data_IF_829204487725
#
_entry.id   IF_829204487725
#
_cell.length_a   1.000
_cell.length_b   1.000
_cell.length_c   1.000
_cell.angle_alpha   90.00
_cell.angle_beta   90.00
_cell.angle_gamma   90.00
#
_symmetry.space_group_name_H-M   'P 1'
#
loop_
_entity.id
_entity.type
_entity.pdbx_description
1 polymer ?
#
# COMPACT_ATOMS: atom_id res chain seq x y z
N UNK A 1 -22.18 -6.52 17.32
CA UNK A 1 -23.70 -6.42 17.54
C UNK A 1 -24.37 -4.98 17.09
N UNK A 2 -24.88 -4.99 16.22
CA UNK A 2 -26.06 -4.54 15.90
C UNK A 2 -27.53 -4.36 15.88
N UNK A 3 -28.35 -3.23 16.51
CA UNK A 3 -29.68 -3.03 16.88
C UNK A 3 -30.14 -2.14 17.14
N UNK A 4 -31.46 -1.88 16.81
CA UNK A 4 -32.16 -0.39 17.24
C UNK A 4 -31.26 0.53 16.50
N UNK A 5 -30.74 0.61 15.63
CA UNK A 5 -29.52 1.75 14.93
C UNK A 5 -28.39 2.31 16.16
N UNK A 6 -27.94 1.20 16.45
CA UNK A 6 -26.51 1.11 17.44
C UNK A 6 -26.00 -0.11 17.05
N UNK A 7 -24.62 0.52 17.36
CA UNK A 7 -23.36 -0.45 16.98
C UNK A 7 -22.67 -0.51 17.74
N UNK A 8 -21.78 -1.59 18.14
CA UNK A 8 -20.70 -2.01 19.31
C UNK A 8 -20.04 -3.18 19.05
N UNK A 9 -18.40 -3.06 19.31
CA UNK A 9 -17.80 -4.05 18.99
C UNK A 9 -17.09 -4.28 20.34
N UNK A 10 -16.76 -5.44 20.45
CA UNK A 10 -15.85 -6.11 21.40
C UNK A 10 -14.80 -7.34 20.82
N UNK A 11 -13.60 -7.48 21.34
CA UNK A 11 -12.90 -8.71 21.39
C UNK A 11 -12.10 -9.27 22.24
N UNK A 12 -11.93 -10.64 21.77
CA UNK A 12 -11.29 -11.80 22.28
C UNK A 12 -11.15 -12.61 21.71
N UNK A 13 -9.55 -13.02 22.21
CA UNK A 13 -8.17 -14.00 21.95
C UNK A 13 -9.29 -15.30 22.36
N UNK A 14 -9.80 -15.43 23.53
CA UNK A 14 -10.82 -16.70 24.44
C UNK A 14 -11.67 -17.30 23.16
N UNK A 15 -11.07 -18.26 22.68
CA UNK A 15 -12.40 -19.25 21.74
C UNK A 15 -13.21 -20.07 22.45
N UNK A 16 -12.84 -20.45 23.70
CA UNK A 16 -13.91 -21.67 24.42
C UNK A 16 -15.13 -20.79 24.86
N UNK A 17 -16.35 -21.69 25.40
CA UNK A 17 -17.38 -20.90 24.84
C UNK A 17 -18.15 -19.84 26.36
N UNK A 18 -17.22 -20.13 26.94
CA UNK A 18 -17.40 -18.63 28.28
C UNK A 18 -17.03 -17.67 27.83
N UNK A 19 -15.84 -17.30 26.56
CA UNK A 19 -15.09 -16.51 26.38
C UNK A 19 -15.76 -15.62 24.84
N UNK A 20 -16.45 -16.53 24.46
CA UNK A 20 -17.41 -16.18 23.07
C UNK A 20 -18.46 -15.62 23.93
N UNK A 21 -19.44 -16.31 24.44
CA UNK A 21 -20.35 -15.67 25.55
C UNK A 21 -20.05 -14.28 25.77
N UNK A 22 -19.38 -14.25 26.31
CA UNK A 22 -18.57 -12.70 27.18
C UNK A 22 -18.26 -11.73 26.68
N UNK A 23 -17.77 -12.37 25.15
CA UNK A 23 -17.77 -11.18 24.24
C UNK A 23 -18.56 -10.74 23.46
N UNK A 24 -19.47 -11.61 23.17
CA UNK A 24 -21.39 -11.16 22.39
C UNK A 24 -21.47 -10.41 23.92
N UNK A 25 -21.87 -10.76 24.90
CA UNK A 25 -23.51 -9.99 26.06
C UNK A 25 -21.92 -8.48 26.28
N UNK A 26 -20.72 -8.21 26.32
CA UNK A 26 -19.83 -6.92 26.60
C UNK A 26 -20.02 -6.38 25.13
N UNK A 27 -20.23 -6.75 24.11
CA UNK A 27 -21.08 -5.91 22.77
C UNK A 27 -21.80 -5.45 22.47
N UNK A 28 -23.16 -6.39 23.39
CA UNK A 28 -24.25 -6.04 23.70
C UNK A 28 -24.89 -4.83 24.76
N UNK A 29 -23.89 -4.83 25.37
CA UNK A 29 -24.16 -3.88 26.73
C UNK A 29 -23.49 -2.61 26.17
N UNK A 30 -22.15 -2.69 25.59
CA UNK A 30 -21.57 -1.77 24.84
C UNK A 30 -22.93 -0.73 23.79
N UNK A 31 -23.71 -1.51 23.34
CA UNK A 31 -24.07 -1.27 22.07
C UNK A 31 -25.55 -0.57 22.47
N UNK A 32 -26.44 -1.13 23.77
CA UNK A 32 -27.30 -0.68 24.82
C UNK A 32 -26.84 0.94 24.85
N UNK A 33 -25.95 1.10 25.29
CA UNK A 33 -25.43 2.70 26.05
C UNK A 33 -25.58 3.57 24.68
N UNK A 34 -24.75 3.14 23.64
CA UNK A 34 -24.83 4.07 22.46
C UNK A 34 -26.27 5.07 21.72
N UNK A 35 -25.76 6.19 21.90
CA UNK A 35 -26.69 7.02 20.32
C UNK A 35 -26.97 6.01 19.12
N UNK A 36 -28.10 6.17 18.96
CA UNK A 36 -28.62 5.49 17.62
C UNK A 36 -27.82 6.72 15.98
N UNK A 37 -27.08 5.87 15.59
CA UNK A 37 -26.93 6.60 14.06
C UNK A 37 -28.07 6.26 12.90
N UNK A 38 -28.80 7.64 12.73
CA UNK A 38 -29.36 7.55 11.96
C UNK A 38 -29.36 6.43 10.36
N UNK A 39 -28.12 6.68 10.48
CA UNK A 39 -27.13 6.20 8.60
C UNK A 39 -26.67 4.62 9.08
N UNK A 40 -27.05 4.18 9.94
CA UNK A 40 -26.40 2.56 10.19
C UNK A 40 -27.36 1.92 9.69
N UNK A 41 -27.15 0.87 8.64
CA UNK A 41 -27.45 -0.17 7.66
C UNK A 41 -27.68 -1.44 8.49
N UNK A 42 -28.67 -1.84 8.02
CA UNK A 42 -28.55 -3.24 8.51
C UNK A 42 -27.61 -4.04 8.40
N UNK A 43 -27.09 -4.82 8.96
CA UNK A 43 -26.28 -5.76 8.15
C UNK A 43 -26.70 -6.46 7.13
N UNK A 44 -25.40 -6.86 6.18
CA UNK A 44 -26.61 -7.50 5.03
C UNK A 44 -26.22 -8.80 4.59
N UNK A 45 -27.28 -9.26 3.99
CA UNK A 45 -27.69 -10.36 3.79
C UNK A 45 -26.71 -11.02 2.40
N UNK A 46 -26.82 -12.50 2.79
CA UNK A 46 -25.90 -13.04 1.68
C UNK A 46 -26.50 -12.57 -0.15
N UNK A 47 -27.71 -12.28 -0.40
CA UNK A 47 -28.20 -11.27 -1.14
C UNK A 47 -27.35 -10.61 -1.77
N UNK A 48 -27.19 -9.45 -1.44
CA UNK A 48 -27.04 -8.47 -0.79
C UNK A 48 -25.25 -8.23 -1.06
N UNK A 49 -24.91 -9.19 -0.33
CA UNK A 49 -23.14 -9.26 -0.26
C UNK A 49 -22.54 -9.94 -1.36
N UNK A 50 -23.47 -10.77 -2.13
CA UNK A 50 -22.93 -11.55 -3.26
C UNK A 50 -22.59 -10.48 -4.76
N UNK A 51 -23.61 -9.15 -4.65
CA UNK A 51 -23.85 -8.00 -5.50
C UNK A 51 -23.30 -9.14 -6.95
N UNK A 52 -24.72 -8.51 -7.94
CA UNK A 52 -25.76 -9.34 -8.77
C UNK A 52 -24.58 -9.80 -10.02
N UNK A 53 -23.35 -9.29 -9.96
CA UNK A 53 -22.60 -9.72 -11.03
C UNK A 53 -21.66 -11.02 -10.48
N UNK A 54 -22.30 -12.82 -10.49
CA UNK A 54 -22.10 -13.42 -10.76
C UNK A 54 -21.00 -14.06 -11.69
N UNK A 55 -20.44 -13.10 -12.75
CA UNK A 55 -19.63 -13.31 -13.90
C UNK A 55 -18.74 -13.04 -13.43
N UNK A 56 -18.14 -12.29 -12.63
CA UNK A 56 -17.09 -12.01 -12.03
C UNK A 56 -16.12 -12.91 -10.95
N UNK A 57 -17.09 -14.33 -10.71
CA UNK A 57 -16.35 -15.82 -9.92
C UNK A 57 -15.38 -15.84 -10.72
N UNK A 58 -14.59 -15.41 -11.77
CA UNK A 58 -13.81 -15.21 -12.28
C UNK A 58 -12.97 -15.50 -11.56
N UNK A 59 -11.99 -16.61 -11.18
CA UNK A 59 -10.90 -17.41 -11.06
C UNK A 59 -9.95 -16.35 -10.19
N UNK A 60 -10.59 -16.00 -8.94
CA UNK A 60 -9.84 -15.19 -7.64
C UNK A 60 -8.29 -15.89 -7.61
N UNK A 61 -7.28 -15.56 -8.32
CA UNK A 61 -6.22 -16.24 -7.92
C UNK A 61 -5.66 -16.82 -6.01
N UNK A 62 -5.29 -18.45 -6.39
CA UNK A 62 -4.76 -18.54 -5.21
C UNK A 62 -4.09 -18.26 -4.10
N UNK A 63 -4.58 -17.76 -3.25
CA UNK A 63 -3.27 -16.78 -1.77
C UNK A 63 -3.19 -18.36 -0.66
N UNK A 64 -3.21 -18.72 -0.95
CA UNK A 64 -3.00 -20.03 -0.05
C UNK A 64 -2.25 -21.53 -0.64
N UNK A 65 -0.72 -21.46 -0.44
CA UNK A 65 0.03 -22.05 -1.16
C UNK A 65 0.65 -22.92 0.39
N UNK A 66 0.95 -24.29 0.06
CA UNK A 66 1.49 -25.13 1.26
C UNK A 66 2.72 -25.16 1.36
N UNK A 67 3.41 -24.62 0.54
CA UNK A 67 4.94 -24.92 0.56
C UNK A 67 5.47 -23.31 1.93
N UNK A 68 4.44 -22.53 1.78
CA UNK A 68 4.39 -21.23 2.39
C UNK A 68 3.61 -21.79 4.00
N UNK A 69 2.68 -22.34 3.99
CA UNK A 69 2.34 -22.84 5.27
C UNK A 69 2.62 -24.00 6.13
N UNK A 70 3.85 -24.69 5.26
CA UNK A 70 4.77 -25.89 5.58
C UNK A 70 6.06 -24.94 6.49
N UNK A 71 6.29 -23.76 6.37
CA UNK A 71 7.86 -23.37 6.42
C UNK A 71 8.13 -23.27 8.25
N UNK A 72 9.02 -24.14 8.62
CA UNK A 72 9.52 -24.31 9.85
C UNK A 72 10.54 -23.22 10.40
N UNK A 73 10.23 -23.25 11.77
CA UNK A 73 11.61 -22.17 11.72
C UNK A 73 12.90 -22.79 11.60
N UNK A 74 12.99 -23.80 11.19
CA UNK A 74 14.44 -24.45 10.68
C UNK A 74 14.03 -23.55 9.40
N UNK A 75 13.80 -23.77 8.73
CA UNK A 75 14.13 -23.24 7.35
C UNK A 75 14.37 -21.60 7.17
N UNK A 76 13.44 -20.90 8.10
CA UNK A 76 13.63 -19.92 8.15
C UNK A 76 15.10 -19.41 9.24
N UNK A 77 15.14 -20.08 9.43
CA UNK A 77 16.93 -19.99 10.57
C UNK A 77 18.01 -20.43 9.54
N UNK A 78 17.70 -21.37 8.34
CA UNK A 78 18.89 -21.54 7.46
C UNK A 78 18.94 -20.57 6.12
N UNK A 79 17.75 -19.84 6.29
CA UNK A 79 17.43 -18.58 5.24
C UNK A 79 18.22 -17.53 5.63
N UNK A 80 17.92 -16.95 7.35
CA UNK A 80 18.90 -16.23 7.51
C UNK A 80 20.38 -15.96 7.86
N UNK A 81 20.66 -17.69 8.07
CA UNK A 81 22.30 -17.43 8.13
C UNK A 81 22.78 -17.20 6.49
N UNK A 82 21.70 -17.51 5.56
CA UNK A 82 22.82 -17.70 4.14
C UNK A 82 22.65 -15.99 3.92
N UNK A 83 21.74 -15.15 4.63
CA UNK A 83 21.96 -13.50 4.46
C UNK A 83 22.77 -13.30 5.22
N UNK A 84 23.17 -13.66 6.63
CA UNK A 84 24.46 -13.17 7.52
C UNK A 84 25.41 -13.65 6.94
N UNK A 85 25.85 -14.66 6.14
CA UNK A 85 26.73 -15.20 5.45
C UNK A 85 27.10 -13.99 4.06
N UNK A 86 26.27 -13.58 3.45
CA UNK A 86 26.41 -12.61 2.19
C UNK A 86 26.91 -11.58 3.02
N UNK A 87 26.23 -10.85 4.13
CA UNK A 87 26.75 -9.71 5.01
C UNK A 87 28.39 -9.57 5.27
N UNK A 88 28.84 -10.75 5.53
CA UNK A 88 29.91 -11.26 6.01
C UNK A 88 31.42 -11.14 5.25
N UNK A 89 30.39 -11.59 3.77
CA UNK A 89 31.38 -11.70 2.52
C UNK A 89 32.14 -10.21 2.12
N UNK A 90 30.96 -9.16 2.68
CA UNK A 90 30.66 -8.11 2.31
C UNK A 90 31.67 -7.22 3.64
N UNK A 91 31.83 -7.89 4.41
CA UNK A 91 32.28 -6.96 6.03
C UNK A 91 31.04 -6.44 6.43
N UNK A 92 29.79 -6.45 6.32
CA UNK A 92 28.65 -5.64 6.65
C UNK A 92 28.02 -6.08 8.04
N UNK A 93 27.08 -5.52 8.95
CA UNK A 93 26.35 -5.76 9.49
C UNK A 93 25.16 -5.63 8.84
N UNK A 94 24.13 -7.56 9.33
CA UNK A 94 22.38 -7.44 8.93
C UNK A 94 22.02 -7.34 10.21
N UNK A 95 20.56 -6.99 10.09
CA UNK A 95 19.26 -6.62 10.87
C UNK A 95 18.63 -7.40 9.63
N UNK A 96 17.47 -7.92 10.36
CA UNK A 96 16.01 -8.11 9.14
C UNK A 96 14.93 -8.79 10.27
N UNK A 97 14.54 -9.52 9.80
CA UNK A 97 13.22 -10.58 9.60
C UNK A 97 13.06 -11.72 8.64
N UNK A 98 12.89 -12.92 8.94
CA UNK A 98 12.37 -13.26 7.83
C UNK A 98 11.17 -14.51 8.49
N UNK A 99 9.88 -14.10 7.95
CA UNK A 99 8.65 -14.28 8.65
C UNK A 99 7.50 -15.62 7.53
N UNK A 100 6.70 -16.10 8.20
CA UNK A 100 5.65 -16.66 7.25
C UNK A 100 4.90 -16.93 8.04
N UNK A 101 3.33 -16.91 7.81
CA UNK A 101 2.21 -16.68 8.61
C UNK A 101 1.14 -17.26 7.76
N UNK A 102 0.41 -18.30 8.05
CA UNK A 102 -1.21 -18.47 7.64
C UNK A 102 -2.44 -17.65 8.72
N UNK A 103 -3.35 -17.57 7.65
CA UNK A 103 -4.29 -16.32 8.24
C UNK A 103 -5.94 -16.86 7.58
N UNK A 104 -6.70 -16.84 8.34
CA UNK A 104 -8.12 -17.21 8.06
C UNK A 104 -8.73 -15.90 8.46
N UNK A 105 -9.53 -15.53 7.68
CA UNK A 105 -10.21 -14.13 7.63
C UNK A 105 -12.12 -14.42 7.56
N UNK A 106 -12.76 -14.35 7.89
CA UNK A 106 -14.15 -14.97 8.40
C UNK A 106 -15.26 -13.99 9.17
N UNK A 107 -16.24 -13.48 8.17
CA UNK A 107 -17.39 -12.79 8.70
C UNK A 107 -18.70 -13.55 8.58
N UNK A 108 -19.42 -13.61 9.52
CA UNK A 108 -20.65 -14.19 10.25
C UNK A 108 -21.35 -13.18 10.84
N UNK A 109 -22.74 -13.34 10.00
CA UNK A 109 -23.70 -12.23 10.73
C UNK A 109 -25.43 -13.02 10.90
N UNK A 110 -25.98 -12.87 11.53
CA UNK A 110 -27.39 -13.16 12.08
C UNK A 110 -28.40 -13.11 10.71
N UNK A 111 -27.86 -12.61 9.58
CA UNK A 111 -28.73 -12.98 8.23
C UNK A 111 -28.47 -13.20 7.19
N UNK A 112 -27.55 -14.42 7.78
CA UNK A 112 -27.64 -15.82 7.53
C UNK A 112 -26.00 -15.40 6.04
N UNK A 113 -25.44 -14.05 6.29
CA UNK A 113 -23.90 -13.86 5.65
C UNK A 113 -23.10 -14.83 6.17
N UNK A 114 -22.14 -15.64 5.23
CA UNK A 114 -21.30 -15.93 5.71
C UNK A 114 -19.97 -15.98 4.73
N UNK A 115 -18.70 -15.57 5.14
CA UNK A 115 -17.75 -15.29 3.98
C UNK A 115 -16.23 -15.91 4.75
N UNK A 116 -15.29 -16.53 4.12
CA UNK A 116 -14.49 -16.77 4.88
C UNK A 116 -13.36 -17.17 3.49
N UNK A 117 -12.00 -16.52 3.96
CA UNK A 117 -10.80 -16.79 3.31
C UNK A 117 -9.71 -16.71 3.67
N UNK A 118 -8.62 -18.23 3.14
CA UNK A 118 -7.72 -18.42 3.65
C UNK A 118 -6.27 -18.10 3.12
N UNK A 119 -5.35 -17.37 3.29
CA UNK A 119 -4.19 -16.79 2.98
C UNK A 119 -3.11 -17.07 3.26
N UNK A 120 -1.79 -17.30 3.04
CA UNK A 120 -0.33 -17.24 3.64
C UNK A 120 0.18 -16.36 3.25
N UNK A 121 1.49 -15.88 3.83
CA UNK A 121 2.10 -15.09 3.77
C UNK A 121 3.51 -15.04 4.05
N UNK A 122 4.51 -15.34 3.40
CA UNK A 122 5.90 -14.87 3.94
C UNK A 122 6.62 -13.33 3.47
N UNK A 123 7.58 -13.17 4.64
CA UNK A 123 8.15 -11.62 4.13
C UNK A 123 9.75 -11.92 4.65
N UNK A 124 10.46 -11.12 4.09
CA UNK A 124 11.87 -11.06 4.23
C UNK A 124 12.05 -9.66 4.08
N UNK A 125 12.60 -9.05 5.16
CA UNK A 125 13.27 -7.84 5.38
C UNK A 125 14.44 -8.16 5.81
N UNK A 126 15.55 -7.19 4.98
CA UNK A 126 16.87 -6.84 5.30
C UNK A 126 17.71 -5.86 5.84
N UNK A 127 18.18 -5.04 6.28
CA UNK A 127 19.15 -4.29 6.31
C UNK A 127 20.62 -4.36 6.57
N UNK A 128 21.72 -3.71 5.51
CA UNK A 128 22.99 -4.20 5.77
C UNK A 128 23.38 -3.01 5.81
N UNK A 129 24.50 -2.78 6.57
CA UNK A 129 24.99 -1.72 7.82
C UNK A 129 26.43 -2.22 7.53
N UNK A 130 27.04 -0.65 6.86
CA UNK A 130 28.69 -0.38 7.09
C UNK A 130 28.96 0.83 8.07
N UNK A 131 29.97 1.24 8.02
CA UNK A 131 30.49 1.67 9.07
C UNK A 131 29.60 3.17 8.86
N UNK A 132 29.57 3.96 7.81
CA UNK A 132 29.18 5.26 7.51
C UNK A 132 28.10 5.04 5.73
N UNK A 133 27.18 4.01 5.61
CA UNK A 133 26.56 3.47 4.97
C UNK A 133 25.40 2.94 5.23
N UNK A 134 23.98 2.34 4.69
CA UNK A 134 23.20 1.15 4.56
C UNK A 134 22.37 0.96 3.14
N UNK A 135 21.76 -0.13 3.17
CA UNK A 135 21.15 -0.23 2.49
C UNK A 135 19.87 -1.01 3.01
N UNK A 136 18.88 -1.20 2.29
CA UNK A 136 17.42 -2.24 2.64
C UNK A 136 17.08 -2.92 1.81
N UNK A 137 16.50 -3.99 1.73
CA UNK A 137 15.40 -5.04 0.75
C UNK A 137 14.58 -5.58 1.63
N UNK A 138 13.49 -5.34 0.84
CA UNK A 138 11.97 -5.74 1.45
C UNK A 138 11.37 -6.78 0.32
N UNK A 139 10.24 -7.51 0.60
CA UNK A 139 9.59 -8.13 0.06
C UNK A 139 8.68 -9.00 0.51
N UNK A 140 7.57 -9.27 0.36
CA UNK A 140 6.46 -10.37 0.81
C UNK A 140 5.73 -11.07 -0.21
N UNK A 141 5.64 -12.43 -0.42
CA UNK A 141 4.26 -12.63 -1.31
C UNK A 141 3.57 -13.67 -0.98
N UNK A 142 2.69 -14.05 -1.07
CA UNK A 142 1.72 -15.34 -0.71
C UNK A 142 2.96 -16.72 -0.58
N UNK A 143 3.53 -16.77 -1.81
CA UNK A 143 3.98 -17.80 -2.03
C UNK A 143 5.27 -17.61 -1.69
N UNK A 144 6.37 -18.37 -1.13
CA UNK A 144 7.27 -17.96 -0.57
C UNK A 144 8.57 -18.89 -1.66
N UNK A 145 8.03 -18.95 -2.96
CA UNK A 145 8.47 -19.24 -3.99
C UNK A 145 9.40 -18.46 -4.66
N UNK A 146 8.19 -17.02 -4.75
CA UNK A 146 8.69 -15.83 -5.20
C UNK A 146 9.84 -15.24 -4.31
N UNK A 147 9.97 -15.25 -3.07
CA UNK A 147 11.21 -14.51 -2.49
C UNK A 147 12.49 -15.69 -2.69
N UNK A 148 13.40 -14.65 -2.78
CA UNK A 148 14.92 -14.65 -3.20
C UNK A 148 15.82 -14.01 -2.49
N UNK A 149 15.48 -14.82 -0.63
CA UNK A 149 16.72 -14.11 0.38
C UNK A 149 17.69 -13.92 -0.10
N UNK A 150 18.66 -14.95 -0.53
CA UNK A 150 20.03 -14.29 -1.02
C UNK A 150 20.13 -13.38 -1.92
N UNK A 151 19.54 -13.54 -3.19
CA UNK A 151 19.08 -12.27 -4.02
C UNK A 151 19.20 -10.98 -3.12
N UNK A 152 18.23 -10.94 -2.43
CA UNK A 152 18.04 -9.31 -1.53
C UNK A 152 18.71 -9.21 -1.03
N UNK A 153 19.72 -10.09 -0.03
CA UNK A 153 20.81 -9.65 0.60
C UNK A 153 22.23 -9.39 -0.25
N UNK A 154 22.15 -10.17 -0.99
CA UNK A 154 23.30 -9.17 -2.32
C UNK A 154 22.92 -8.01 -2.81
N UNK A 155 21.80 -7.65 -3.01
CA UNK A 155 21.37 -6.45 -3.85
C UNK A 155 21.82 -5.41 -2.61
N UNK A 156 21.24 -5.79 -1.47
CA UNK A 156 21.31 -4.95 -0.22
C UNK A 156 22.44 -4.86 0.09
N UNK A 157 23.29 -6.38 0.45
CA UNK A 157 25.13 -5.63 0.32
C UNK A 157 25.82 -4.92 -0.64
N UNK A 158 25.52 -5.14 -1.88
CA UNK A 158 25.72 -4.07 -3.13
C UNK A 158 25.85 -2.68 -2.81
N UNK A 159 24.17 -2.38 -2.65
CA UNK A 159 23.95 -0.90 -2.30
C UNK A 159 24.56 -0.22 -1.27
N UNK A 160 24.88 -1.41 0.17
CA UNK A 160 25.33 -0.12 1.00
C UNK A 160 27.17 -0.25 0.89
N UNK A 161 27.53 -1.12 0.09
CA UNK A 161 29.15 -0.58 0.00
C UNK A 161 29.02 0.76 -1.44
N UNK A 162 28.09 0.48 -2.36
CA UNK A 162 27.85 1.54 -3.02
C UNK A 162 28.12 2.92 -2.31
N UNK A 163 27.05 2.72 -1.77
CA UNK A 163 26.65 3.65 -0.16
C UNK A 163 27.75 4.62 -0.02
N UNK A 164 28.86 3.99 0.37
CA UNK A 164 30.05 4.03 1.50
C UNK A 164 30.74 5.87 1.16
N UNK A 165 31.46 6.11 2.35
CA UNK A 165 31.45 7.33 2.08
C UNK A 165 30.85 8.50 1.56
N UNK A 166 29.51 8.42 1.53
CA UNK A 166 29.09 9.51 0.94
C UNK A 166 28.86 10.89 0.72
N UNK A 167 28.94 11.24 -0.51
CA UNK A 167 29.02 12.88 -0.43
C UNK A 167 28.23 13.53 -0.40
N UNK A 168 28.54 14.77 -0.10
CA UNK A 168 27.24 15.95 0.27
C UNK A 168 26.94 16.43 -1.60
N UNK A 169 25.98 16.58 -1.86
CA UNK A 169 25.79 17.61 -3.02
C UNK A 169 24.45 18.55 -2.77
N UNK A 170 24.31 19.73 -3.42
CA UNK A 170 23.31 20.19 -2.70
C UNK A 170 22.08 20.08 -3.26
N UNK A 171 21.29 20.40 -2.17
CA UNK A 171 19.89 20.61 -2.33
C UNK A 171 19.27 21.52 -3.40
N UNK A 172 18.23 20.81 -4.14
CA UNK A 172 17.54 21.75 -5.00
C UNK A 172 16.63 20.56 -5.86
N UNK A 173 16.17 21.65 -7.61
CA UNK A 173 15.35 19.98 -7.99
C UNK A 173 16.14 19.24 -8.99
N UNK A 174 15.73 17.78 -8.79
CA UNK A 174 16.60 16.90 -9.45
C UNK A 174 15.64 15.95 -10.17
N UNK A 175 15.83 15.39 -11.79
CA UNK A 175 15.46 14.33 -11.73
C UNK A 175 15.99 13.09 -10.87
N UNK A 176 14.51 12.65 -10.14
CA UNK A 176 14.89 11.26 -9.33
C UNK A 176 14.25 10.16 -10.17
N UNK A 177 14.83 8.92 -9.61
CA UNK A 177 14.43 7.28 -9.94
C UNK A 177 14.09 6.86 -8.32
N UNK A 178 13.16 6.66 -8.46
CA UNK A 178 11.95 6.03 -7.21
C UNK A 178 12.21 4.66 -7.45
N UNK A 179 13.35 4.10 -6.77
CA UNK A 179 12.53 2.26 -6.53
C UNK A 179 11.37 2.05 -6.04
N UNK A 180 10.82 1.09 -7.16
CA UNK A 180 9.06 0.50 -6.05
C UNK A 180 8.88 0.31 -4.85
N UNK A 181 9.73 0.03 -3.78
CA UNK A 181 9.79 0.60 -2.41
C UNK A 181 9.42 2.34 -2.15
N UNK A 182 10.26 2.94 -2.85
CA UNK A 182 10.50 4.63 -2.32
C UNK A 182 9.07 4.65 -2.99
N UNK A 183 8.75 4.60 -4.06
CA UNK A 183 7.36 4.73 -5.08
C UNK A 183 6.06 4.44 -4.56
N UNK A 184 6.14 3.31 -3.73
CA UNK A 184 5.40 3.19 -2.94
C UNK A 184 5.09 3.96 -1.49
N UNK A 185 6.11 3.60 -1.04
CA UNK A 185 5.79 4.63 0.34
C UNK A 185 5.50 6.42 0.73
N UNK A 186 5.67 6.42 -1.07
CA UNK A 186 5.51 8.20 -1.24
C UNK A 186 4.03 8.15 -1.65
N UNK A 187 3.29 7.54 -2.90
CA UNK A 187 2.13 7.59 -3.16
C UNK A 187 0.92 6.99 -2.47
N UNK A 188 1.52 6.15 -1.43
CA UNK A 188 0.39 5.62 -0.38
C UNK A 188 -0.07 6.74 0.15
N UNK A 189 0.12 7.68 0.69
CA UNK A 189 -0.02 9.00 1.19
C UNK A 189 -1.32 9.15 0.58
N UNK A 190 -1.41 9.36 -0.79
CA UNK A 190 -2.70 9.56 -1.79
C UNK A 190 -3.79 9.15 -1.52
N UNK A 191 -3.98 7.81 -0.93
CA UNK A 191 -4.49 6.89 -1.01
C UNK A 191 -6.31 6.48 -0.43
N UNK A 192 -6.20 7.94 0.96
CA UNK A 192 -7.27 7.75 2.50
C UNK A 192 -8.10 8.75 1.77
N UNK A 193 -7.32 9.61 0.51
CA UNK A 193 -8.51 10.45 0.12
C UNK A 193 -9.44 10.16 -1.26
N UNK A 194 -9.10 8.56 -1.84
CA UNK A 194 -9.74 7.81 -2.95
C UNK A 194 -10.89 7.16 -1.75
N UNK A 195 -11.61 7.95 -0.89
CA UNK A 195 -12.99 7.61 -0.34
C UNK A 195 -13.95 8.43 -0.56
N UNK A 196 -15.22 7.69 -0.71
CA UNK A 196 -16.66 8.88 -0.37
C UNK A 196 -16.58 9.77 0.32
N UNK A 197 -16.54 9.04 1.88
CA UNK A 197 -16.22 9.48 3.25
C UNK A 197 -15.71 10.55 3.30
N UNK A 198 -14.09 11.10 3.00
CA UNK A 198 -13.54 12.36 3.16
C UNK A 198 -14.12 13.17 1.75
N UNK A 199 -14.52 12.67 0.84
CA UNK A 199 -15.64 13.12 0.00
C UNK A 199 -16.63 14.24 0.89
N UNK A 200 -17.48 12.99 1.38
CA UNK A 200 -18.20 13.74 2.05
C UNK A 200 -17.87 15.09 2.71
N UNK A 201 -16.82 14.61 3.48
CA UNK A 201 -16.33 15.51 5.27
C UNK A 201 -15.55 16.64 4.57
N UNK A 202 -15.82 16.52 3.00
CA UNK A 202 -14.77 18.25 2.19
C UNK A 202 -13.04 18.24 2.68
N UNK A 203 -12.73 17.16 3.09
CA UNK A 203 -11.43 17.01 3.68
C UNK A 203 -10.60 16.15 2.17
N UNK A 204 -10.96 15.44 1.60
CA UNK A 204 -9.88 15.19 0.38
C UNK A 204 -9.65 15.97 -0.72
N UNK A 205 -8.45 15.75 -1.52
CA UNK A 205 -7.86 16.93 -2.46
C UNK A 205 -8.72 16.50 -3.18
N UNK A 206 -9.31 15.33 -3.61
CA UNK A 206 -10.48 15.11 -5.11
C UNK A 206 -11.54 15.69 -4.87
N UNK A 207 -12.17 16.63 -4.07
CA UNK A 207 -12.95 17.55 -3.52
C UNK A 207 -13.76 18.19 -4.88
N UNK A 208 -14.01 18.23 -5.86
CA UNK A 208 -14.42 19.21 -6.61
C UNK A 208 -13.86 18.50 -7.80
N UNK A 209 -12.65 17.73 -8.18
CA UNK A 209 -11.67 17.62 -8.77
C UNK A 209 -12.04 16.09 -9.41
N UNK A 210 -12.65 15.37 -9.32
CA UNK A 210 -12.99 14.09 -9.96
C UNK A 210 -13.77 14.11 -11.12
N UNK A 211 -13.14 13.71 -12.06
CA UNK A 211 -13.45 13.83 -13.69
C UNK A 211 -12.65 14.75 -13.95
N UNK A 212 -11.61 15.32 -13.47
CA UNK A 212 -10.78 16.59 -13.87
C UNK A 212 -9.05 15.21 -14.09
N UNK A 213 -7.97 16.37 -15.33
CA UNK A 213 -6.80 15.50 -15.17
C UNK A 213 -5.76 16.21 -14.27
N UNK A 214 -5.42 15.16 -13.16
CA UNK A 214 -5.22 15.80 -11.98
C UNK A 214 -3.18 15.42 -12.25
N UNK A 215 -3.01 14.26 -13.03
CA UNK A 215 -1.96 13.07 -13.21
C UNK A 215 -0.96 12.93 -14.91
N UNK A 216 -0.27 13.15 -15.07
CA UNK A 216 0.56 12.50 -16.23
C UNK A 216 -0.22 11.49 -16.83
N UNK A 217 -0.16 11.83 -18.50
CA UNK A 217 -1.76 10.69 -19.34
C UNK A 217 -0.91 9.46 -19.16
N UNK A 218 0.27 9.07 -18.29
CA UNK A 218 0.51 8.13 -18.64
C UNK A 218 0.48 7.11 -17.26
N UNK A 219 -0.26 7.74 -16.24
CA UNK A 219 -0.66 7.02 -15.18
C UNK A 219 -1.69 6.83 -15.18
N UNK A 220 -2.06 5.22 -14.19
CA UNK A 220 -3.68 4.61 -14.79
C UNK A 220 -3.03 3.86 -13.17
N UNK A 221 -4.67 4.08 -12.55
CA UNK A 221 -4.54 3.45 -11.18
C UNK A 221 -5.33 2.59 -10.90
N UNK A 222 -5.83 1.58 -10.50
CA UNK A 222 -7.13 0.73 -9.98
C UNK A 222 -6.95 0.41 -8.64
N UNK A 223 -7.62 0.02 -7.79
CA UNK A 223 -7.76 -0.51 -6.82
C UNK A 223 -8.16 -2.48 -7.50
N UNK A 224 -7.77 -2.90 -7.23
CA UNK A 224 -8.26 -4.11 -7.54
C UNK A 224 -7.99 -5.93 -6.72
N UNK A 225 -8.22 -6.55 -6.06
CA UNK A 225 -7.97 -7.62 -5.04
C UNK A 225 -7.87 -9.03 -5.96
N UNK A 226 -8.08 -8.78 -7.23
CA UNK A 226 -8.13 -10.36 -7.90
C UNK A 226 -7.03 -10.07 -8.96
N UNK A 227 -6.12 -8.97 -8.59
CA UNK A 227 -4.74 -9.06 -9.37
C UNK A 227 -4.03 -10.01 -9.04
N UNK A 228 -2.88 -10.74 -9.65
CA UNK A 228 -2.27 -12.10 -9.40
C UNK A 228 -1.28 -11.48 -8.52
N UNK A 229 -0.69 -10.25 -8.51
CA UNK A 229 0.71 -9.94 -7.69
C UNK A 229 -0.45 -8.91 -6.00
N UNK A 230 -1.44 -9.02 -6.25
CA UNK A 230 -2.24 -8.88 -4.65
C UNK A 230 -2.26 -9.76 -3.78
N UNK A 231 -2.82 -9.43 -2.34
CA UNK A 231 -2.83 -10.36 -1.25
C UNK A 231 -4.42 -9.68 -0.56
N UNK A 232 -4.90 -10.73 0.03
CA UNK A 232 -6.25 -10.05 0.98
C UNK A 232 -7.47 -10.82 0.55
N UNK A 233 -8.74 -10.61 1.82
CA UNK A 233 -9.68 -11.16 1.45
C UNK A 233 -10.21 -10.06 0.29
N UNK A 234 -11.50 -11.59 -0.45
CA UNK A 234 -12.37 -10.93 -1.54
C UNK A 234 -13.66 -10.12 -1.04
N UNK A 235 -13.29 -10.01 0.02
CA UNK A 235 -14.73 -9.31 0.82
C UNK A 235 -14.01 -8.01 1.89
N UNK A 236 -14.68 -6.92 2.07
CA UNK A 236 -14.54 -6.18 3.11
C UNK A 236 -14.68 -6.03 4.46
N UNK A 237 -14.82 -5.09 5.73
CA UNK A 237 -15.40 -5.47 6.85
C UNK A 237 -16.57 -5.62 7.40
N UNK A 238 -17.73 -5.26 6.06
CA UNK A 238 -19.18 -5.81 5.84
C UNK A 238 -19.60 -7.03 5.60
N UNK A 239 -18.29 -7.86 5.21
CA UNK A 239 -18.31 -9.48 4.21
C UNK A 239 -19.09 -8.49 2.47
N UNK A 240 -18.88 -7.78 2.32
CA UNK A 240 -19.68 -6.85 0.97
C UNK A 240 -18.48 -7.57 0.09
N UNK A 241 -18.80 -8.03 -1.26
CA UNK A 241 -17.65 -8.33 -2.50
C UNK A 241 -16.69 -6.66 -2.92
N UNK A 242 -15.63 -7.46 -2.86
CA UNK A 242 -14.49 -6.04 -3.12
C UNK A 242 -14.94 -6.16 -4.98
N UNK A 243 -15.19 -4.98 -5.05
CA UNK A 243 -14.97 -4.78 -7.11
C UNK A 243 -13.65 -3.94 -7.59
N UNK A 244 -13.30 -4.59 -8.83
CA UNK A 244 -11.75 -3.70 -9.28
C UNK A 244 -12.66 -2.59 -9.43
N UNK A 245 -12.20 -1.16 -8.89
CA UNK A 245 -12.07 0.30 -9.12
C UNK A 245 -11.34 0.90 -9.72
N UNK A 246 -11.70 1.32 -11.04
CA UNK A 246 -10.61 2.98 -11.39
C UNK A 246 -10.67 3.69 -10.74
N UNK A 247 -9.10 3.97 -10.08
CA UNK A 247 -9.26 5.35 -9.52
C UNK A 247 -9.17 6.63 -10.31
N UNK A 248 -7.91 5.96 -11.35
CA UNK A 248 -7.27 6.80 -11.98
C UNK A 248 -7.32 6.51 -13.78
N UNK A 249 -7.27 7.19 -14.95
CA UNK A 249 -7.10 6.39 -16.31
C UNK A 249 -6.35 7.70 -16.72
N UNK A 250 -5.65 7.51 -17.07
CA UNK A 250 -4.74 8.52 -18.21
C UNK A 250 -4.80 10.12 -17.58
N UNK A 251 -4.35 9.52 -16.33
CA UNK A 251 -4.22 10.70 -15.13
C UNK A 251 -5.26 11.50 -14.88
N UNK A 252 -6.58 10.73 -15.54
CA UNK A 252 -8.04 11.45 -14.80
C UNK A 252 -8.41 11.18 -13.64
N UNK A 253 -8.56 11.45 -12.81
CA UNK A 253 -9.03 10.83 -11.86
C UNK A 253 -10.93 10.61 -11.98
N UNK A 254 -11.23 8.91 -11.94
CA UNK A 254 -12.33 8.74 -12.39
C UNK A 254 -13.17 7.98 -11.49
N UNK A 255 -13.03 7.50 -9.98
CA UNK A 255 -13.82 7.49 -8.96
C UNK A 255 -12.80 7.03 -7.72
N UNK A 256 -13.70 7.29 -6.71
CA UNK A 256 -13.62 6.73 -5.01
C UNK A 256 -14.50 5.52 -4.79
N UNK A 257 -13.53 4.89 -3.73
CA UNK A 257 -14.45 4.17 -3.13
C UNK A 257 -15.69 4.43 -1.91
N UNK A 258 -16.20 3.20 -2.23
CA UNK A 258 -17.59 3.27 -1.14
C UNK A 258 -17.86 2.22 -0.20
N UNK A 259 -18.06 2.29 1.31
CA UNK A 259 -18.74 1.51 1.82
C UNK A 259 -20.24 1.47 1.73
N UNK A 260 -21.34 0.56 2.27
CA UNK A 260 -22.48 0.88 2.39
C UNK A 260 -23.36 1.91 2.59
N UNK A 261 -22.65 2.27 4.18
CA UNK A 261 -23.22 3.21 4.75
C UNK A 261 -22.82 4.96 4.21
N UNK A 262 -21.63 5.25 3.34
CA UNK A 262 -21.21 6.19 2.63
C UNK A 262 -21.84 6.33 1.23
N UNK A 263 -21.84 5.18 0.53
CA UNK A 263 -22.97 5.11 -0.59
C UNK A 263 -24.24 5.68 -0.04
N UNK A 264 -25.10 5.09 0.46
CA UNK A 264 -25.94 5.68 1.01
C UNK A 264 -26.30 6.68 1.32
N UNK A 265 -25.09 7.91 2.55
CA UNK A 265 -25.25 9.09 2.25
C UNK A 265 -24.75 10.12 1.20
N UNK A 266 -23.77 9.64 0.64
CA UNK A 266 -23.20 10.40 -1.01
C UNK A 266 -24.70 10.47 -1.77
N UNK A 267 -25.27 9.44 -1.56
CA UNK A 267 -26.71 9.18 -2.70
C UNK A 267 -27.94 10.87 -2.37
N UNK A 268 -27.55 11.10 -1.45
CA UNK A 268 -28.77 11.94 -0.85
C UNK A 268 -27.54 13.42 -0.54
N UNK A 269 -26.69 13.34 -0.20
CA UNK A 269 -25.94 14.81 -0.60
C UNK A 269 -26.00 15.53 -1.69
N UNK A 270 -25.39 17.22 -1.57
CA UNK A 270 -25.02 17.95 -2.90
C UNK A 270 -24.39 17.60 -3.66
N UNK A 271 -23.19 16.67 -3.36
CA UNK A 271 -22.11 16.23 -3.88
C UNK A 271 -22.46 14.47 -4.78
N UNK A 272 -23.39 14.53 -4.82
CA UNK A 272 -23.53 13.38 -5.84
C UNK A 272 -23.59 13.24 -6.91
N UNK A 273 -23.94 14.62 -7.62
CA UNK A 273 -23.94 14.85 -9.69
C UNK A 273 -22.78 14.90 -9.97
N UNK A 274 -21.59 15.01 -8.41
CA UNK A 274 -19.72 15.13 -8.75
C UNK A 274 -19.26 14.48 -8.63
N UNK A 275 -19.37 13.23 -8.58
CA UNK A 275 -18.65 12.25 -7.98
C UNK A 275 -18.97 10.88 -8.90
N UNK A 276 -19.57 10.89 -9.88
CA UNK A 276 -19.63 9.61 -10.58
C UNK A 276 -20.27 8.22 -10.18
N UNK A 277 -20.20 7.54 -10.60
CA UNK A 277 -20.99 6.20 -9.69
C UNK A 277 -20.89 5.98 -8.17
N UNK A 278 -22.40 5.81 -7.84
CA UNK A 278 -22.33 6.11 -6.38
C UNK A 278 -22.48 4.68 -5.88
N UNK A 279 -21.98 3.49 -5.80
CA UNK A 279 -22.38 2.01 -5.15
C UNK A 279 -21.31 1.85 -4.02
N UNK A 280 -22.28 0.42 -3.71
CA UNK A 280 -21.16 -0.07 -2.99
C UNK A 280 -20.01 -0.89 -3.49
N UNK A 281 -18.41 -0.65 -3.40
CA UNK A 281 -17.13 -0.94 -3.99
C UNK A 281 -16.54 -2.57 -3.21
N UNK A 282 -17.55 -2.92 -1.98
CA UNK A 282 -16.28 -3.72 -1.12
C UNK A 282 -15.37 -3.23 -0.41
N UNK A 283 -15.08 -2.07 -0.06
CA UNK A 283 -14.03 -1.35 0.62
C UNK A 283 -14.35 -0.70 2.21
N UNK A 284 -15.41 -0.69 2.51
CA UNK A 284 -15.42 -0.72 4.06
C UNK A 284 -14.97 -1.34 5.45
N UNK A 285 -14.86 -0.57 6.06
CA UNK A 285 -14.05 -1.11 7.57
C UNK A 285 -15.36 -1.91 8.34
N UNK A 286 -15.20 -2.74 8.84
CA UNK A 286 -15.99 -3.59 9.89
C UNK A 286 -16.25 -2.42 10.89
N UNK A 287 -17.49 -2.48 11.25
CA UNK A 287 -18.60 -2.02 12.25
C UNK A 287 -18.41 -2.25 13.45
N UNK A 288 -18.20 -1.12 14.95
CA UNK A 288 -18.70 0.34 13.88
C UNK A 288 -17.33 1.02 13.39
N UNK A 289 -18.28 1.75 12.12
CA UNK A 289 -17.00 2.03 11.08
C UNK A 289 -16.93 3.80 11.34
N UNK A 290 -15.74 4.81 11.78
CA UNK A 290 -15.61 5.61 11.84
C UNK A 290 -14.80 6.26 10.51
N UNK A 291 -13.97 5.29 10.14
CA UNK A 291 -13.09 5.62 9.27
C UNK A 291 -14.20 5.64 7.42
N UNK A 292 -14.95 5.05 7.77
CA UNK A 292 -15.56 5.23 6.22
C UNK A 292 -14.96 3.70 5.61
N UNK A 293 -14.04 3.81 4.48
CA UNK A 293 -13.72 3.15 3.57
C UNK A 293 -12.47 3.57 2.72
N UNK A 294 -11.66 2.53 2.45
CA UNK A 294 -10.34 2.59 1.55
C UNK A 294 -10.26 1.75 0.64
N UNK A 295 -9.33 2.32 -0.62
CA UNK A 295 -8.84 1.22 -1.46
C UNK A 295 -7.48 0.61 -0.88
N UNK A 296 -7.01 -0.35 -0.50
CA UNK A 296 -6.27 -1.23 -0.29
C UNK A 296 -5.36 -2.11 -1.20
N UNK A 297 -6.18 -2.49 -2.63
CA UNK A 297 -5.27 -3.28 -3.52
C UNK A 297 -4.73 -2.53 -4.63
N UNK A 298 -3.95 -1.31 -4.60
CA UNK A 298 -3.59 -0.54 -5.40
C UNK A 298 -3.31 -1.30 -6.05
N UNK A 299 -3.44 -0.71 -7.83
CA UNK A 299 -1.98 -1.19 -8.91
C UNK A 299 -2.35 -0.05 -9.96
N UNK A 300 -1.16 -0.16 -10.11
CA UNK A 300 -0.37 0.76 -11.49
C UNK A 300 -0.58 -0.29 -12.53
N UNK A 301 -0.99 0.77 -13.60
CA UNK A 301 -1.25 -0.76 -14.90
C UNK A 301 0.39 -0.36 -15.47
N UNK A 302 0.50 -1.01 -16.28
CA UNK A 302 1.86 -1.01 -16.87
C UNK A 302 1.89 -0.25 -18.04
N UNK A 303 3.02 0.54 -18.32
CA UNK A 303 3.10 1.78 -19.58
C UNK A 303 2.85 1.03 -20.61
N UNK A 304 2.80 1.32 -21.52
CA UNK A 304 2.75 0.81 -23.12
C UNK A 304 4.30 0.90 -23.18
N UNK A 305 5.42 1.73 -22.69
CA UNK A 305 6.70 1.88 -23.63
C UNK A 305 7.60 0.94 -21.97
N UNK A 306 7.34 0.05 -21.18
CA UNK A 306 8.08 0.11 -19.83
C UNK A 306 9.91 0.16 -19.89
N UNK A 307 10.47 0.81 -19.40
CA UNK A 307 11.24 1.17 -19.10
C UNK A 307 12.21 0.56 -17.57
N UNK A 308 13.30 -0.45 -17.72
CA UNK A 308 13.53 -0.78 -16.37
C UNK A 308 14.50 0.56 -15.94
N UNK A 309 15.10 -0.19 -14.63
CA UNK A 309 15.84 0.69 -13.55
C UNK A 309 16.68 0.92 -14.34
N UNK A 310 17.91 0.26 -15.26
CA UNK A 310 19.05 0.57 -15.81
C UNK A 310 18.75 1.25 -16.91
N UNK A 311 17.67 1.34 -17.45
CA UNK A 311 17.23 2.05 -19.10
C UNK A 311 17.18 3.27 -18.49
N UNK A 312 16.42 3.66 -17.44
CA UNK A 312 15.69 4.95 -16.49
C UNK A 312 17.63 5.59 -15.81
N UNK A 313 18.34 4.66 -15.27
CA UNK A 313 19.91 5.27 -14.68
C UNK A 313 20.40 5.45 -16.55
N UNK A 314 20.42 4.58 -17.33
CA UNK A 314 21.10 5.35 -18.46
C UNK A 314 20.94 6.13 -19.44
N UNK A 315 19.40 6.68 -19.10
CA UNK A 315 18.66 7.84 -19.77
C UNK A 315 18.57 9.34 -18.87
N UNK A 316 19.45 9.03 -17.91
CA UNK A 316 19.53 10.34 -17.27
C UNK A 316 21.04 11.28 -17.16
N UNK A 317 20.72 12.27 -17.33
CA UNK A 317 22.14 13.07 -17.96
C UNK A 317 22.68 13.36 -16.56
N UNK A 318 21.69 13.91 -15.49
CA UNK A 318 21.69 14.04 -14.04
C UNK A 318 20.76 13.98 -13.26
N UNK A 319 21.04 13.03 -11.56
CA UNK A 319 19.95 12.68 -11.30
C UNK A 319 20.28 11.40 -10.13
N UNK A 320 19.26 11.99 -8.91
CA UNK A 320 19.33 10.90 -7.64
C UNK A 320 18.41 9.76 -7.99
N UNK A 321 19.05 8.75 -7.73
CA UNK A 321 18.64 7.27 -7.69
C UNK A 321 18.57 6.99 -6.03
N UNK A 322 17.18 6.75 -5.20
CA UNK A 322 16.40 6.73 -4.17
C UNK A 322 15.74 5.26 -3.82
N UNK A 323 16.35 4.56 -3.31
CA UNK A 323 16.05 3.25 -2.73
C UNK A 323 14.75 3.35 -2.27
N UNK A 324 14.44 3.89 -0.74
CA UNK A 324 13.48 4.19 -0.09
C UNK A 324 13.81 5.53 0.88
N UNK A 325 12.30 5.70 1.09
CA UNK A 325 12.27 6.76 1.46
C UNK A 325 11.72 6.86 3.17
N UNK A 326 11.80 8.10 3.80
CA UNK A 326 11.15 7.53 5.91
C UNK A 326 11.12 8.75 6.18
N UNK A 327 10.19 8.32 7.02
CA UNK A 327 9.30 9.28 8.06
C UNK A 327 8.88 10.91 6.90
N UNK A 328 7.64 10.40 6.36
CA UNK A 328 6.63 10.93 5.20
C UNK A 328 6.39 11.82 6.22
N UNK A 329 5.01 13.07 6.22
CA UNK A 329 4.42 13.09 6.56
C UNK A 329 3.83 14.18 5.97
N UNK A 330 1.88 14.37 6.03
CA UNK A 330 1.34 15.56 5.17
C UNK A 330 1.62 16.96 5.83
N UNK A 331 2.11 17.72 4.92
CA UNK A 331 1.70 19.29 4.99
C UNK A 331 1.14 20.02 4.87
N UNK A 332 0.63 20.29 3.31
CA UNK A 332 -0.73 19.78 2.59
C UNK A 332 -1.45 19.02 2.30
N UNK A 333 -2.98 19.47 2.71
CA UNK A 333 -3.78 17.98 2.19
C UNK A 333 -4.49 18.26 0.88
N UNK A 334 -4.53 19.49 0.61
CA UNK A 334 -5.14 19.68 -0.62
C UNK A 334 -4.19 19.93 -2.10
N UNK A 335 -2.91 20.56 -1.67
CA UNK A 335 -1.99 20.12 -2.63
C UNK A 335 -1.45 19.08 -2.35
N UNK A 336 -1.43 18.21 -1.60
CA UNK A 336 -1.05 16.90 -1.28
C UNK A 336 0.08 17.13 -1.34
N UNK A 337 1.05 18.12 -0.43
CA UNK A 337 2.40 18.19 -0.50
C UNK A 337 2.53 17.06 0.95
N UNK A 338 3.89 16.53 0.58
CA UNK A 338 4.07 15.72 1.70
C UNK A 338 5.95 16.08 1.80
N UNK A 339 6.45 16.20 3.69
CA UNK A 339 7.39 16.47 3.63
C UNK A 339 8.28 14.88 4.11
N UNK A 340 9.33 14.69 3.94
CA UNK A 340 9.82 13.33 3.93
C UNK A 340 11.83 13.38 4.19
N UNK A 341 12.53 12.67 4.25
CA UNK A 341 13.38 11.79 3.96
C UNK A 341 13.90 10.86 2.70
N UNK A 342 15.17 10.67 2.40
CA UNK A 342 15.99 9.68 1.68
C UNK A 342 16.49 9.06 2.63
N UNK A 343 16.37 7.75 2.48
CA UNK A 343 17.54 6.88 3.28
C UNK A 343 17.43 5.55 3.01
N UNK A 344 18.96 4.96 3.45
CA UNK A 344 19.42 3.52 3.19
C UNK A 344 19.81 3.11 1.82
N UNK A 345 20.33 4.09 1.50
CA UNK A 345 20.70 4.15 -0.39
C UNK A 345 20.13 5.53 -1.12
N UNK A 346 21.15 6.54 -1.40
CA UNK A 346 20.53 7.64 -1.99
C UNK A 346 21.91 7.56 -2.69
N UNK A 347 21.98 8.02 -3.91
CA UNK A 347 23.12 7.84 -5.16
C UNK A 347 23.03 8.82 -5.98
N UNK A 348 24.39 9.57 -6.93
CA UNK A 348 24.26 10.60 -7.80
C UNK A 348 23.69 9.66 -8.81
N UNK A 349 23.51 10.18 -9.80
CA UNK A 349 23.24 9.80 -11.25
C UNK A 349 23.59 10.59 -12.23
N UNK A 350 24.76 10.52 -12.87
CA UNK A 350 25.64 11.63 -14.13
C UNK A 350 26.05 10.57 -14.97
N UNK A 351 25.66 11.08 -16.60
CA UNK A 351 26.02 10.58 -17.71
C UNK A 351 25.70 9.12 -17.61
N UNK A 352 24.61 9.07 -17.31
CA UNK A 352 24.09 7.43 -17.55
C UNK A 352 24.40 6.39 -16.37
N UNK A 353 24.93 6.99 -15.84
CA UNK A 353 26.01 5.73 -14.45
C UNK A 353 25.42 6.39 -13.28
N UNK A 354 25.43 5.56 -12.46
CA UNK A 354 25.33 5.23 -10.73
C UNK A 354 26.58 5.84 -10.43
N UNK A 355 27.30 7.01 -9.93
CA UNK A 355 28.60 7.25 -9.59
C UNK A 355 28.88 7.09 -7.92
N UNK A 356 27.99 7.45 -7.12
CA UNK A 356 28.55 6.99 -5.87
C UNK A 356 27.49 7.45 -5.06
N UNK A 357 27.37 7.31 -3.36
CA UNK A 357 26.72 7.27 -2.31
C UNK A 357 26.10 8.93 -1.71
N UNK A 358 25.27 9.55 -2.13
CA UNK A 358 25.43 10.72 -1.25
C UNK A 358 24.08 10.99 -0.08
N UNK A 359 24.70 11.96 0.95
CA UNK A 359 23.88 11.56 2.18
C UNK A 359 22.33 12.24 1.56
N UNK A 360 21.61 11.83 2.17
CA UNK A 360 20.24 11.79 2.60
C UNK A 360 19.82 13.13 2.35
N UNK A 361 18.66 13.61 1.94
CA UNK A 361 18.22 14.40 1.68
C UNK A 361 16.91 14.54 2.16
N UNK A 362 16.54 15.77 2.75
CA UNK A 362 14.45 16.21 3.29
C UNK A 362 14.43 16.64 1.53
N UNK A 363 12.78 16.48 1.68
CA UNK A 363 11.97 16.89 0.40
C UNK A 363 10.82 17.02 1.21
N UNK A 364 10.39 18.47 0.18
CA UNK A 364 9.02 18.32 0.18
C UNK A 364 8.33 18.35 -1.45
N UNK A 365 7.21 18.03 -1.67
CA UNK A 365 6.80 17.20 -3.16
C UNK A 365 5.39 17.16 -2.43
N UNK A 366 4.45 18.11 -4.01
CA UNK A 366 3.39 17.38 -4.18
C UNK A 366 3.31 16.37 -4.97
N UNK A 367 2.34 15.43 -4.13
CA UNK A 367 2.25 14.28 -5.33
C UNK A 367 1.49 14.47 -6.37
N UNK A 368 0.44 15.35 -6.59
CA UNK A 368 -0.17 15.77 -7.93
C UNK A 368 0.86 16.00 -8.86
N UNK A 369 1.77 17.21 -8.61
CA UNK A 369 3.08 17.42 -9.60
C UNK A 369 3.90 16.48 -9.73
N UNK A 370 4.37 15.44 -8.60
CA UNK A 370 5.20 14.09 -8.92
C UNK A 370 4.58 13.09 -9.89
N UNK A 371 3.29 13.23 -9.63
CA UNK A 371 2.88 12.09 -10.43
C UNK A 371 2.46 12.91 -12.33
N UNK A 372 2.26 14.12 -12.35
CA UNK A 372 2.47 15.00 -13.64
C UNK A 372 3.80 14.72 -14.19
N UNK A 373 4.88 14.68 -13.21
CA UNK A 373 6.08 14.50 -13.91
C UNK A 373 6.91 13.01 -14.12
N UNK A 374 6.42 12.40 -13.96
CA UNK A 374 6.63 11.06 -14.39
C UNK A 374 7.04 11.11 -15.89
N UNK A 375 8.13 10.66 -15.98
CA UNK A 375 9.04 10.75 -17.84
C UNK A 375 8.72 9.17 -18.02
N UNK A 376 9.49 8.34 -16.92
CA UNK A 376 9.32 6.98 -17.59
C UNK A 376 8.75 5.61 -15.93
N UNK A 377 8.08 4.81 -16.70
CA UNK A 377 7.94 4.10 -15.52
C UNK A 377 8.49 2.17 -16.16
N UNK A 378 8.93 1.61 -15.20
CA UNK A 378 9.08 0.15 -15.37
C UNK A 378 7.86 -0.74 -14.98
N UNK A 379 7.95 -2.03 -15.58
CA UNK A 379 6.46 -2.94 -15.28
C UNK A 379 6.45 -2.75 -13.92
N UNK A 380 5.47 -2.48 -13.43
CA UNK A 380 4.76 -2.69 -11.75
C UNK A 380 5.38 -4.00 -11.05
N UNK A 381 5.29 -4.08 -10.31
CA UNK A 381 5.83 -5.21 -9.30
C UNK A 381 5.25 -4.95 -7.78
N UNK A 382 5.24 -6.41 -7.00
CA UNK A 382 4.96 -6.36 -5.51
C UNK A 382 5.55 -5.41 -5.13
N UNK A 383 5.73 -3.84 -4.61
CA UNK A 383 5.97 -3.65 -3.49
C UNK A 383 5.93 -3.99 -2.33
N UNK A 384 6.69 -4.11 -0.90
CA UNK A 384 6.86 -3.43 0.05
C UNK A 384 7.24 -2.43 0.64
N UNK A 385 6.43 -1.66 1.14
CA UNK A 385 7.53 -0.32 2.52
C UNK A 385 7.40 -0.31 3.61
N UNK A 386 7.36 0.84 4.27
CA UNK A 386 7.55 1.00 5.64
C UNK A 386 6.54 2.03 6.13
N UNK A 387 6.20 2.59 5.42
CA UNK A 387 5.40 3.87 5.31
C UNK A 387 4.16 3.89 4.94
N UNK A 388 3.79 3.03 4.01
CA UNK A 388 2.43 2.62 3.75
C UNK A 388 2.41 0.93 3.40
N UNK A 389 1.07 1.10 2.65
CA UNK A 389 0.66 -0.35 2.78
C UNK A 389 1.15 -1.22 1.70
N UNK A 390 0.83 -2.68 1.06
CA UNK A 390 1.61 -3.17 -0.12
C UNK A 390 0.62 -3.16 -1.12
N UNK A 391 1.41 -2.67 -2.10
CA UNK A 391 0.85 -2.21 -3.53
C UNK A 391 1.57 -3.08 -4.82
N UNK A 392 1.31 -2.94 -6.39
CA UNK A 392 1.54 -3.29 -7.08
C UNK A 392 2.14 -2.07 -7.69
N UNK A 393 3.24 -1.52 -7.81
CA UNK A 393 3.74 -0.04 -8.20
C UNK A 393 5.47 -0.08 -9.11
N UNK A 394 5.29 0.51 -9.94
CA UNK A 394 6.43 0.86 -10.70
C UNK A 394 7.84 1.42 -10.37
N UNK A 395 8.58 1.29 -10.52
CA UNK A 395 9.59 2.14 -10.48
C UNK A 395 9.77 3.43 -11.22
N UNK A 396 9.83 4.71 -10.54
CA UNK A 396 9.34 5.80 -11.73
C UNK A 396 10.17 7.20 -11.95
N UNK A 397 10.82 7.43 -12.86
CA UNK A 397 11.72 8.40 -13.34
C UNK A 397 10.76 9.36 -13.22
N UNK A 398 11.61 10.84 -12.66
CA UNK A 398 10.56 11.88 -12.13
C UNK A 398 11.16 13.18 -12.22
N UNK A 399 10.81 14.28 -13.23
CA UNK A 399 11.49 15.37 -13.29
C UNK A 399 11.07 16.55 -12.12
N UNK A 400 12.30 17.40 -11.85
CA UNK A 400 12.23 18.58 -10.55
C UNK A 400 11.66 17.80 -9.14
N UNK A 401 11.81 16.87 -8.74
CA UNK A 401 11.63 16.29 -7.66
C UNK A 401 12.36 17.30 -6.67
N UNK A 402 11.63 17.53 -5.53
CA UNK A 402 12.25 19.24 -4.46
C UNK A 402 12.78 18.24 -3.80
N UNK A 403 14.57 18.39 -3.26
CA UNK A 403 14.82 18.08 -2.41
C UNK A 403 15.06 19.77 -1.61
N UNK A 404 14.89 19.83 -0.10
CA UNK A 404 14.60 20.89 0.27
C UNK A 404 15.64 21.33 1.46
N UNK A 405 16.88 20.26 1.82
CA UNK A 405 17.47 20.40 2.62
C UNK A 405 18.65 18.68 3.19
N UNK A 406 19.78 18.49 3.15
CA UNK A 406 20.79 17.55 3.20
C UNK A 406 20.86 17.00 4.71
N UNK A 407 20.50 15.93 4.75
CA UNK A 407 20.46 15.62 6.55
C UNK A 407 21.90 15.40 6.89
N UNK A 408 22.11 15.81 8.15
CA UNK A 408 23.76 15.39 9.16
C UNK A 408 23.55 14.16 9.35
N UNK A 409 22.57 13.01 9.15
CA UNK A 409 22.62 11.28 9.16
C UNK A 409 22.19 10.78 8.23
#
# INVERSE_FOLDING_TARGET
TVFGGRTARATTNNFDHDGLKRVVEASESLAKVQHPDPDLLPVPDAREAANADESARATQPSRHFEQTAAITPQLRADGVKKIVEVANRHELTTAGIFSSSESVEGIFNSRGLSRWHTQTLAEVSISMLGADSSAWQKANSPDVANLGPVRMAEIAAKKAVDAAHPKEIPAGKYTVILEPSAALDIVGFMFWDYSGIAILDQRSFLTGRIGSQLFGDNITICDDVAHPLQSGAPFDGEGMRRKRVPLVENGIVKRVVYARATAARMRRSEQKDKVGPIETTGHGFPLPNEMGEMPLNIVFAAPQNPRSLDEMIASTERGVLVTRLWYIREVDPYEKIVTGMTRDGTFLVEAGQVRHGVRNFRFNESLIQMLSNVEAMSVPVRACGEESFDMVVPAMKIRDFNFTEVTKF
#
